data_IF_682650076626
#
_entry.id   IF_682650076626
#
_cell.length_a   1.000
_cell.length_b   1.000
_cell.length_c   1.000
_cell.angle_alpha   90.00
_cell.angle_beta   90.00
_cell.angle_gamma   90.00
#
_symmetry.space_group_name_H-M   'P 1'
#
loop_
_entity.id
_entity.type
_entity.pdbx_description
1 polymer ?
#
# COMPACT_ATOMS: atom_id res chain seq x y z
N UNK A 1 8.76 -7.80 -16.81
CA UNK A 1 8.53 -9.25 -17.17
C UNK A 1 6.94 -8.95 -16.88
N UNK A 2 6.16 -9.01 -18.24
CA UNK A 2 4.68 -9.01 -18.06
C UNK A 2 3.85 -9.63 -17.62
N UNK A 3 3.32 -9.72 -16.06
CA UNK A 3 2.61 -10.63 -15.74
C UNK A 3 1.08 -10.46 -15.95
N UNK A 4 0.74 -11.23 -16.13
CA UNK A 4 -0.84 -11.39 -16.93
C UNK A 4 -1.37 -11.82 -15.25
N UNK A 5 -2.90 -11.17 -14.87
CA UNK A 5 -3.78 -11.88 -14.08
C UNK A 5 -3.93 -13.11 -14.15
N UNK A 6 -3.99 -13.72 -15.46
CA UNK A 6 -4.04 -15.42 -15.74
C UNK A 6 -3.64 -16.33 -15.03
N UNK A 7 -2.09 -15.70 -14.37
CA UNK A 7 -0.89 -16.38 -13.56
C UNK A 7 -1.89 -17.28 -12.19
N UNK A 8 -2.47 -16.18 -12.03
CA UNK A 8 -3.24 -16.95 -10.49
C UNK A 8 -3.62 -18.08 -9.84
N UNK A 9 -3.23 -18.42 -8.55
CA UNK A 9 -3.33 -19.95 -8.50
C UNK A 9 -3.23 -19.60 -6.89
N UNK A 10 -4.69 -20.32 -6.94
CA UNK A 10 -4.71 -20.55 -5.03
C UNK A 10 -3.47 -21.36 -4.60
N UNK A 11 -2.86 -22.52 -4.82
CA UNK A 11 -1.91 -22.62 -4.22
C UNK A 11 -0.38 -21.89 -4.36
N UNK A 12 -0.51 -20.93 -4.76
CA UNK A 12 0.73 -20.00 -6.09
C UNK A 12 1.99 -19.33 -4.38
N UNK A 13 2.59 -19.04 -5.06
CA UNK A 13 3.94 -18.03 -3.96
C UNK A 13 3.04 -16.63 -4.30
N UNK A 14 2.98 -16.28 -3.10
CA UNK A 14 2.35 -14.48 -2.85
C UNK A 14 3.06 -13.80 -3.32
N UNK A 15 1.83 -13.15 -4.75
CA UNK A 15 2.76 -11.53 -4.81
C UNK A 15 1.75 -10.89 -4.82
N UNK A 16 2.26 -9.34 -5.81
CA UNK A 16 1.74 -8.38 -5.84
C UNK A 16 1.61 -7.78 -6.96
N UNK A 17 0.59 -7.58 -7.80
CA UNK A 17 0.20 -6.27 -8.94
C UNK A 17 0.27 -5.02 -8.55
N UNK A 18 1.02 -4.43 -9.45
CA UNK A 18 0.86 -2.57 -9.47
C UNK A 18 -0.32 -2.08 -9.20
N UNK A 19 -1.31 -2.98 -10.21
CA UNK A 19 -2.83 -2.55 -9.95
C UNK A 19 -3.25 -2.40 -8.96
N UNK A 20 -3.30 -3.58 -7.83
CA UNK A 20 -3.61 -3.85 -6.50
C UNK A 20 -2.87 -2.73 -5.65
N UNK A 21 -1.89 -2.04 -5.78
CA UNK A 21 -1.36 -0.29 -5.29
C UNK A 21 -2.51 0.23 -5.27
N UNK A 22 -3.55 0.06 -5.94
CA UNK A 22 -4.09 1.48 -6.73
C UNK A 22 -6.04 1.00 -5.81
N UNK A 23 -6.09 -0.13 -5.61
CA UNK A 23 -7.31 -0.81 -5.44
C UNK A 23 -7.62 -2.03 -4.24
N UNK A 24 -6.30 -2.22 -3.95
CA UNK A 24 -6.78 -3.27 -2.61
C UNK A 24 -5.36 -2.95 -1.41
N UNK A 25 -4.45 -1.90 -1.58
CA UNK A 25 -3.68 -1.56 -0.81
C UNK A 25 -3.58 -0.12 -0.45
N UNK A 26 -3.84 -0.16 0.70
CA UNK A 26 -2.88 1.59 1.23
C UNK A 26 -2.09 1.98 1.45
N UNK A 27 -1.79 2.57 2.69
CA UNK A 27 -0.31 3.16 3.41
C UNK A 27 0.35 1.35 3.81
N UNK A 28 -0.14 0.39 4.07
CA UNK A 28 0.55 -0.60 4.84
C UNK A 28 -0.12 -1.97 3.87
N UNK A 29 0.52 -2.77 3.25
CA UNK A 29 0.04 -4.07 2.78
C UNK A 29 0.18 -4.70 3.95
N UNK A 30 -1.09 -5.04 4.78
CA UNK A 30 -1.40 -6.07 5.51
C UNK A 30 -1.41 -7.55 4.96
N UNK A 31 -1.85 -7.72 4.85
CA UNK A 31 -1.98 -9.04 4.10
C UNK A 31 -2.00 -9.28 2.74
N UNK A 32 -1.09 -10.08 1.91
CA UNK A 32 -0.42 -10.08 0.55
C UNK A 32 -2.13 -11.43 -0.02
N UNK A 33 -2.70 -10.61 -1.09
CA UNK A 33 -4.10 -11.43 -1.19
C UNK A 33 -4.03 -12.73 -2.93
N UNK A 34 -2.58 -11.68 -3.65
CA UNK A 34 -2.35 -12.61 -4.54
C UNK A 34 -1.38 -13.13 -4.60
N UNK A 35 -1.27 -14.73 -5.82
CA UNK A 35 -0.61 -15.54 -5.38
C UNK A 35 -0.39 -16.64 -7.01
N UNK A 36 0.76 -16.48 -7.45
CA UNK A 36 1.08 -16.75 -8.90
C UNK A 36 1.96 -18.15 -8.92
N UNK A 37 1.56 -19.05 -9.64
CA UNK A 37 2.53 -20.38 -9.87
C UNK A 37 3.54 -19.68 -10.72
N UNK A 38 4.70 -19.11 -10.38
CA UNK A 38 5.67 -18.79 -11.13
C UNK A 38 7.04 -18.95 -10.10
N UNK A 39 8.78 -19.48 -10.63
CA UNK A 39 9.13 -20.00 -10.31
C UNK A 39 10.16 -18.06 -9.04
N UNK A 40 10.71 -18.32 -8.48
CA UNK A 40 11.23 -16.92 -7.70
C UNK A 40 12.25 -16.50 -8.06
N UNK A 41 13.62 -17.34 -8.99
CA UNK A 41 14.23 -17.24 -9.73
C UNK A 41 14.60 -16.14 -10.79
N UNK A 42 13.25 -16.15 -10.92
CA UNK A 42 13.35 -15.04 -11.95
C UNK A 42 12.07 -14.01 -12.16
N UNK A 43 12.25 -13.72 -10.54
CA UNK A 43 11.04 -12.91 -10.43
C UNK A 43 11.70 -11.57 -9.12
N UNK A 44 11.66 -10.91 -9.65
CA UNK A 44 12.12 -9.69 -8.30
C UNK A 44 11.04 -9.71 -6.75
N UNK A 45 11.71 -10.01 -6.05
CA UNK A 45 11.45 -10.59 -4.23
C UNK A 45 11.52 -9.40 -3.67
N UNK A 46 10.78 -8.95 -2.74
CA UNK A 46 10.80 -8.02 -1.95
C UNK A 46 11.28 -8.85 -0.77
N UNK A 47 12.35 -7.42 0.00
CA UNK A 47 13.54 -7.54 1.26
C UNK A 47 12.86 -7.66 2.70
N UNK A 48 11.57 -7.41 2.40
CA UNK A 48 10.72 -7.19 3.76
C UNK A 48 10.53 -5.76 4.86
N UNK A 49 10.99 -4.60 3.91
CA UNK A 49 11.04 -3.69 4.22
C UNK A 49 10.78 -2.01 3.15
N UNK A 50 10.00 -2.50 2.24
CA UNK A 50 10.01 -2.30 1.03
C UNK A 50 8.96 -1.27 0.97
N UNK A 51 9.38 0.13 0.30
CA UNK A 51 8.15 1.07 -0.07
C UNK A 51 8.03 0.60 -1.08
N UNK A 52 6.60 -0.09 -1.88
CA UNK A 52 5.99 -0.20 -3.05
C UNK A 52 5.75 1.12 -3.80
N UNK A 53 6.17 1.62 -4.83
CA UNK A 53 5.58 2.88 -5.82
C UNK A 53 5.24 2.16 -6.85
N UNK A 54 3.99 2.45 -7.79
CA UNK A 54 3.40 2.31 -9.05
C UNK A 54 4.51 2.91 -9.81
N UNK A 55 5.07 2.59 -10.95
CA UNK A 55 6.09 3.52 -11.55
C UNK A 55 5.36 4.17 -12.88
N UNK A 56 4.00 3.90 -13.07
CA UNK A 56 2.74 4.17 -14.20
C UNK A 56 1.39 4.41 -13.67
N UNK A 57 0.87 5.22 -14.11
CA UNK A 57 -0.19 5.69 -13.95
C UNK A 57 -1.07 6.74 -15.27
N UNK A 58 -2.35 6.27 -15.71
CA UNK A 58 -3.20 7.20 -16.54
C UNK A 58 -4.16 8.13 -15.88
N UNK A 59 -4.52 7.75 -14.49
CA UNK A 59 -5.63 8.44 -13.69
C UNK A 59 -5.08 9.75 -12.82
N UNK A 60 -4.34 9.43 -12.10
CA UNK A 60 -4.01 10.74 -11.31
C UNK A 60 -2.62 10.49 -10.93
N UNK A 61 -1.94 11.41 -10.87
CA UNK A 61 -0.23 11.98 -10.67
C UNK A 61 -0.01 11.05 -8.95
N UNK A 62 -0.86 11.85 -7.95
CA UNK A 62 -1.18 11.37 -6.81
C UNK A 62 -0.60 10.33 -6.52
N UNK A 63 -1.26 9.31 -7.01
CA UNK A 63 -1.43 7.72 -7.12
C UNK A 63 0.10 7.71 -7.06
N UNK A 64 0.81 8.18 -7.84
CA UNK A 64 2.57 7.45 -8.17
C UNK A 64 3.42 7.68 -7.22
N UNK A 65 3.01 8.77 -6.05
CA UNK A 65 3.39 9.04 -4.96
C UNK A 65 3.21 8.58 -3.76
N UNK A 66 2.12 7.77 -3.44
CA UNK A 66 1.68 7.00 -2.29
C UNK A 66 1.93 5.80 -2.51
N UNK A 67 3.22 5.64 -1.67
CA UNK A 67 3.52 3.92 -1.42
C UNK A 67 2.81 3.15 -0.50
N UNK A 68 2.62 2.07 -0.61
CA UNK A 68 2.27 0.75 0.03
C UNK A 68 3.51 0.43 0.69
N UNK A 69 3.50 0.38 2.02
CA UNK A 69 4.78 -0.80 2.96
C UNK A 69 4.54 -2.07 2.97
N UNK A 70 5.18 -2.83 2.28
CA UNK A 70 5.79 -4.03 2.58
C UNK A 70 6.69 -4.60 3.85
N UNK A 71 6.28 -5.40 4.81
CA UNK A 71 7.37 -5.50 5.91
C UNK A 71 7.67 -7.40 5.00
N UNK A 72 6.60 -7.90 4.86
CA UNK A 72 7.05 -9.39 4.04
C UNK A 72 8.14 -9.81 3.28
N UNK A 73 8.43 -10.53 3.42
CA UNK A 73 10.04 -10.97 2.84
C UNK A 73 9.71 -11.83 1.51
N UNK A 74 10.13 -11.67 0.06
CA UNK A 74 10.10 -13.19 -0.56
C UNK A 74 8.72 -12.98 -1.27
N UNK A 75 8.69 -11.71 -1.33
CA UNK A 75 6.92 -11.72 -1.93
C UNK A 75 7.33 -11.16 -3.62
N UNK A 76 6.94 -11.78 -4.32
CA UNK A 76 7.17 -11.54 -6.01
C UNK A 76 6.16 -10.37 -6.48
N UNK A 77 6.83 -9.13 -6.69
CA UNK A 77 6.49 -7.54 -7.42
C UNK A 77 6.46 -8.13 -8.64
N UNK A 78 5.27 -8.07 -9.24
CA UNK A 78 4.94 -7.83 -10.14
C UNK A 78 4.60 -6.36 -11.28
N UNK A 79 4.48 -6.27 -12.52
CA UNK A 79 4.40 -5.14 -13.36
C UNK A 79 4.87 -4.15 -13.13
N UNK A 80 4.12 -2.69 -13.38
CA UNK A 80 5.04 -1.82 -13.50
C UNK A 80 5.12 -0.94 -12.33
N UNK A 81 6.08 -1.33 -10.91
CA UNK A 81 6.14 -0.90 -9.93
C UNK A 81 7.52 -0.84 -9.31
N UNK A 82 7.80 -0.41 -8.69
CA UNK A 82 9.46 0.19 -7.88
C UNK A 82 9.19 -0.91 -7.01
N UNK A 83 10.32 -0.88 -5.80
CA UNK A 83 10.62 -0.96 -4.37
C UNK A 83 11.54 0.45 -3.92
N UNK A 84 10.89 0.43 -2.59
CA UNK A 84 12.46 1.47 -2.23
C UNK A 84 12.65 0.71 -0.50
N UNK A 85 14.17 0.09 -1.10
CA UNK A 85 14.48 -0.39 0.35
C UNK A 85 14.89 0.18 1.45
N UNK A 86 13.92 0.42 2.54
CA UNK A 86 14.44 1.31 3.59
C UNK A 86 15.24 0.41 4.88
N UNK A 87 16.12 1.77 5.28
CA UNK A 87 16.93 1.25 5.98
C UNK A 87 16.68 0.93 7.70
N UNK A 88 17.43 0.50 8.11
CA UNK A 88 16.98 0.41 9.70
C UNK A 88 16.80 1.32 10.53
N UNK A 89 17.60 2.53 10.10
CA UNK A 89 17.16 3.78 10.84
C UNK A 89 16.06 4.78 10.59
N UNK A 90 15.13 3.93 10.03
CA UNK A 90 13.53 4.61 9.39
C UNK A 90 12.63 2.97 9.24
N UNK A 91 11.59 3.94 9.86
CA UNK A 91 9.90 3.00 9.76
C UNK A 91 9.19 2.74 8.40
N UNK A 92 9.61 2.52 7.88
CA UNK A 92 8.99 2.03 6.35
C UNK A 92 7.33 2.57 6.83
N UNK A 93 6.53 2.22 7.74
CA UNK A 93 5.12 2.18 8.09
C UNK A 93 5.13 3.64 7.77
N UNK A 94 6.22 4.75 9.18
CA UNK A 94 6.04 5.70 9.29
C UNK A 94 5.94 6.59 7.35
N UNK A 95 7.48 6.39 6.93
CA UNK A 95 7.37 6.46 5.31
C UNK A 95 6.43 6.54 4.71
N UNK A 96 6.18 5.44 4.85
CA UNK A 96 4.31 5.12 3.77
C UNK A 96 3.11 6.78 3.92
N UNK A 97 2.98 6.34 5.62
CA UNK A 97 2.10 8.05 6.10
C UNK A 97 2.48 8.70 5.54
N UNK A 98 3.36 9.48 5.94
CA UNK A 98 4.59 10.83 5.32
C UNK A 98 4.06 10.79 3.84
N UNK A 99 4.86 9.89 2.85
CA UNK A 99 4.48 10.15 1.73
C UNK A 99 2.85 10.47 1.27
N UNK A 100 2.11 9.85 2.10
CA UNK A 100 0.56 9.45 1.59
C UNK A 100 0.31 10.93 1.61
N UNK A 101 0.27 11.32 3.19
CA UNK A 101 -0.66 12.62 3.58
C UNK A 101 0.16 13.79 3.98
N UNK A 102 1.33 13.67 4.04
CA UNK A 102 2.73 14.89 3.73
C UNK A 102 3.24 15.69 2.88
N UNK A 103 4.10 14.46 2.30
CA UNK A 103 4.60 14.45 1.53
C UNK A 103 4.12 15.31 -0.18
N UNK A 104 2.85 14.32 -0.28
CA UNK A 104 2.28 14.12 -1.52
C UNK A 104 1.66 15.23 -1.97
N UNK A 105 1.31 16.42 -1.20
CA UNK A 105 1.03 17.87 -1.89
C UNK A 105 2.59 18.49 -2.48
N UNK A 106 3.72 18.25 -2.12
CA UNK A 106 5.07 18.85 -2.61
C UNK A 106 5.09 17.46 -3.72
N UNK A 107 5.07 16.76 -3.21
CA UNK A 107 5.38 15.74 -4.50
C UNK A 107 5.18 15.76 -5.60
N UNK A 108 3.72 15.82 -5.42
CA UNK A 108 2.77 15.75 -6.97
C UNK A 108 3.47 16.59 -7.91
N UNK A 109 3.94 17.72 -7.63
CA UNK A 109 4.82 18.79 -9.18
C UNK A 109 5.88 18.11 -9.28
N UNK A 110 6.20 16.55 -8.96
CA UNK A 110 7.37 15.61 -9.87
C UNK A 110 6.76 15.16 -10.68
N UNK A 111 5.14 14.19 -10.52
CA UNK A 111 4.69 13.52 -11.66
C UNK A 111 4.07 14.42 -12.55
N UNK A 112 4.96 13.74 -13.56
CA UNK A 112 5.01 14.85 -14.82
C UNK A 112 4.27 13.73 -15.87
N UNK A 113 3.22 14.38 -17.13
CA UNK A 113 2.81 13.57 -17.91
C UNK A 113 1.31 14.04 -18.42
N UNK A 114 1.16 14.21 -19.79
CA UNK A 114 -0.24 14.52 -19.96
C UNK A 114 -1.24 13.07 -20.29
N UNK A 115 -0.64 12.03 -20.60
CA UNK A 115 -1.48 10.93 -20.62
C UNK A 115 -0.94 9.58 -20.33
N UNK A 116 0.44 9.64 -19.95
CA UNK A 116 0.83 8.38 -18.92
C UNK A 116 1.53 9.02 -18.45
N UNK A 117 1.28 9.17 -16.75
CA UNK A 117 2.35 10.16 -15.61
C UNK A 117 3.15 9.11 -15.55
N UNK A 118 4.53 9.34 -15.19
CA UNK A 118 5.50 8.44 -15.25
C UNK A 118 6.16 9.16 -13.97
N UNK A 119 6.80 8.54 -12.95
CA UNK A 119 7.59 8.82 -12.06
C UNK A 119 9.24 8.79 -12.45
N UNK A 120 9.74 9.96 -12.29
CA UNK A 120 11.38 9.63 -12.51
C UNK A 120 11.93 9.77 -10.98
N UNK A 121 12.79 8.22 -10.79
CA UNK A 121 12.69 8.12 -9.54
C UNK A 121 14.40 9.04 -9.47
N UNK A 122 14.90 9.47 -10.13
CA UNK A 122 16.07 10.16 -9.94
C UNK A 122 15.92 11.55 -9.60
N UNK A 123 14.08 12.26 -9.66
CA UNK A 123 13.77 13.23 -9.01
C UNK A 123 13.41 13.22 -7.37
N UNK A 124 12.89 11.92 -7.00
CA UNK A 124 12.50 11.79 -5.69
C UNK A 124 13.44 11.27 -4.71
N UNK A 125 14.86 10.65 -5.50
CA UNK A 125 16.02 9.87 -4.81
C UNK A 125 17.09 11.32 -4.13
N UNK A 126 16.19 12.02 -5.00
CA UNK A 126 17.04 13.66 -4.22
C UNK A 126 16.54 14.55 -3.57
N UNK A 127 15.53 13.98 -2.89
CA UNK A 127 14.39 15.04 -2.46
C UNK A 127 14.87 14.68 -1.05
N UNK A 128 15.11 15.63 -0.72
CA UNK A 128 15.85 15.99 0.97
C UNK A 128 14.45 16.02 1.84
N UNK A 129 14.21 15.23 2.56
CA UNK A 129 13.21 15.07 3.78
C UNK A 129 13.87 15.50 5.12
N UNK A 130 13.04 16.36 5.79
CA UNK A 130 13.52 15.99 7.34
C UNK A 130 12.64 15.15 8.16
N UNK A 131 13.12 14.07 8.95
CA UNK A 131 12.40 13.20 8.84
C UNK A 131 12.76 13.08 11.12
N UNK A 132 12.06 13.06 11.48
CA UNK A 132 11.91 13.20 13.19
C UNK A 132 12.66 11.34 13.72
N UNK A 133 13.05 11.29 14.78
CA UNK A 133 13.72 10.11 15.33
C UNK A 133 13.02 8.62 14.91
N UNK A 134 13.58 7.85 14.95
CA UNK A 134 13.05 6.24 14.63
C UNK A 134 11.91 6.20 15.81
N UNK A 135 12.96 6.72 17.18
CA UNK A 135 11.53 6.55 18.44
C UNK A 135 10.04 7.07 17.88
N UNK A 136 10.01 8.59 18.12
CA UNK A 136 9.12 9.26 17.58
C UNK A 136 8.35 8.65 16.45
N UNK A 137 8.91 8.04 15.23
CA UNK A 137 8.36 7.46 13.98
C UNK A 137 7.53 6.16 14.28
N UNK A 138 8.24 5.53 15.34
CA UNK A 138 7.22 4.19 16.21
C UNK A 138 6.51 4.71 16.80
N UNK A 139 6.32 6.03 17.83
CA UNK A 139 5.45 6.13 18.74
C UNK A 139 4.31 6.47 17.38
N UNK A 140 4.32 7.74 16.79
CA UNK A 140 3.53 7.98 15.79
C UNK A 140 2.43 6.79 14.82
N UNK A 141 3.38 5.77 14.26
CA UNK A 141 2.58 4.84 13.72
C UNK A 141 2.37 3.80 14.86
N UNK A 142 2.25 4.02 15.70
CA UNK A 142 1.45 2.94 17.11
C UNK A 142 -0.09 3.55 16.97
N UNK A 143 0.20 5.24 17.09
CA UNK A 143 -0.71 6.23 17.45
C UNK A 143 -1.95 5.83 16.05
N UNK A 144 -1.46 5.91 15.03
CA UNK A 144 -2.06 5.74 13.62
C UNK A 144 -2.68 4.11 13.80
N UNK A 145 -2.34 3.47 13.95
CA UNK A 145 -2.63 1.94 14.33
C UNK A 145 -3.55 1.79 14.78
N UNK A 146 -3.23 2.45 16.26
CA UNK A 146 -4.11 2.04 17.03
C UNK A 146 -5.45 2.38 16.72
N UNK A 147 -5.62 3.84 15.92
CA UNK A 147 -7.11 4.90 15.65
C UNK A 147 -7.52 4.15 14.94
N UNK A 148 -6.91 3.48 13.68
CA UNK A 148 -7.16 2.94 12.52
C UNK A 148 -7.82 1.17 12.97
N UNK A 149 -7.49 0.54 14.22
CA UNK A 149 -7.93 -0.65 14.70
C UNK A 149 -9.18 -0.07 15.33
N UNK A 150 -9.52 0.70 16.02
CA UNK A 150 -10.49 1.58 16.88
C UNK A 150 -12.08 1.74 16.08
N UNK A 151 -11.26 2.59 14.86
CA UNK A 151 -12.35 2.76 13.28
C UNK A 151 -12.98 0.91 13.02
N UNK A 152 -11.76 0.01 12.84
CA UNK A 152 -12.64 -0.97 12.01
C UNK A 152 -13.67 -1.82 13.32
N UNK A 153 -13.23 -1.67 14.57
CA UNK A 153 -14.34 -2.14 15.70
C UNK A 153 -15.21 -1.16 15.38
N UNK A 154 -15.11 -0.43 15.74
CA UNK A 154 -16.58 1.04 15.45
C UNK A 154 -17.71 0.51 14.25
N UNK A 155 -16.94 0.42 13.16
CA UNK A 155 -17.13 -0.05 11.57
C UNK A 155 -18.22 -1.44 12.00
N UNK A 156 -18.04 -2.01 12.28
CA UNK A 156 -18.23 -3.76 12.37
C UNK A 156 -19.44 -3.69 13.79
N UNK A 157 -19.06 -2.77 14.51
CA UNK A 157 -20.44 -2.86 15.76
C UNK A 157 -21.54 -2.06 14.90
N UNK A 158 -21.03 -1.13 14.00
CA UNK A 158 -22.57 0.03 13.99
C UNK A 158 -22.68 -1.31 12.39
N UNK A 159 -22.51 -2.04 11.40
CA UNK A 159 -22.83 -2.62 11.02
C UNK A 159 -23.95 -3.63 11.52
N UNK A 160 -23.10 -4.70 12.57
CA UNK A 160 -24.25 -5.75 13.15
C UNK A 160 -25.77 -5.14 13.98
N UNK A 161 -24.99 -3.46 14.47
CA UNK A 161 -26.69 -3.26 15.10
C UNK A 161 -27.24 -2.57 13.87
N UNK A 162 -26.90 -2.24 12.56
CA UNK A 162 -27.66 -1.97 11.40
C UNK A 162 -28.42 -3.19 11.17
N UNK A 163 -28.01 -4.34 11.48
CA UNK A 163 -28.21 -5.95 10.99
C UNK A 163 -29.28 -6.19 11.87
N UNK A 164 -29.28 -6.22 13.26
CA UNK A 164 -29.78 -6.48 14.01
C UNK A 164 -31.30 -5.64 14.30
N UNK A 165 -31.12 -3.86 13.84
CA UNK A 165 -32.22 -3.50 13.77
C UNK A 165 -33.05 -3.73 12.36
N UNK A 166 -32.28 -4.36 11.52
CA UNK A 166 -33.34 -4.62 9.87
C UNK A 166 -33.76 -5.86 10.61
N UNK A 167 -33.44 -6.67 11.24
CA UNK A 167 -33.71 -8.29 11.85
C UNK A 167 -35.23 -7.88 12.82
N UNK A 168 -34.94 -7.23 13.63
CA UNK A 168 -36.53 -6.94 14.39
C UNK A 168 -37.01 -6.29 13.93
N UNK A 169 -37.19 -5.09 13.13
CA UNK A 169 -37.88 -4.70 12.34
C UNK A 169 -39.25 -5.69 11.57
N UNK A 170 -38.40 -6.43 11.11
CA UNK A 170 -39.12 -7.51 9.88
C UNK A 170 -39.75 -8.09 10.58
N UNK A 171 -39.30 -8.42 12.14
CA UNK A 171 -40.27 -9.66 13.00
C UNK A 171 -41.45 -8.61 13.63
N UNK A 172 -41.26 -7.05 13.54
CA UNK A 172 -42.16 -6.58 14.52
C UNK A 172 -44.10 -6.28 13.59
N UNK A 173 -43.80 -6.32 12.09
CA UNK A 173 -44.46 -6.65 10.94
C UNK A 173 -45.03 -7.48 10.51
N UNK A 174 -45.10 -8.81 11.27
CA UNK A 174 -46.01 -10.49 10.97
C UNK A 174 -47.34 -9.48 11.38
#
# INVERSE_FOLDING_TARGET
MTMSKEQLSENGNLCIFYGELFTIYGCIVDKVKSRINLKKGSATLSSGRDLLFPASTTVDALSLIAPSALMEKNIILGGDMFGIKISQDFNPLYLSYYFNYVANKRLSKYAKGTTIIHLHYNEIANVVIELPSIEEQDKIVTAVQGISVKLTIEKDLLKGLSDLKQFLLRQMFI
#
